data_IF_225842903241
#
_entry.id   IF_225842903241
#
_cell.length_a   1.000
_cell.length_b   1.000
_cell.length_c   1.000
_cell.angle_alpha   90.00
_cell.angle_beta   90.00
_cell.angle_gamma   90.00
#
_symmetry.space_group_name_H-M   'P 1'
#
loop_
_entity.id
_entity.type
_entity.pdbx_description
1 polymer ?
#
# COMPACT_ATOMS: atom_id res chain seq x y z
N UNK A 1 21.97 -6.22 -1.23
CA UNK A 1 21.68 -4.93 -1.92
C UNK A 1 20.75 -4.89 -3.00
N UNK A 2 19.99 -4.69 -2.96
CA UNK A 2 18.57 -5.02 -4.28
C UNK A 2 18.40 -4.33 -5.52
N UNK A 3 18.51 -2.71 -5.35
CA UNK A 3 18.61 -1.79 -6.55
C UNK A 3 19.82 -0.90 -6.18
N UNK A 4 19.94 -0.16 -7.14
CA UNK A 4 21.61 0.21 -7.36
C UNK A 4 21.76 1.56 -6.59
N UNK A 5 20.58 2.45 -6.11
CA UNK A 5 21.01 3.43 -4.55
C UNK A 5 20.22 2.58 -3.11
N UNK A 6 20.22 1.40 -3.28
CA UNK A 6 19.72 1.53 -1.79
C UNK A 6 20.47 1.72 -0.62
N UNK A 7 20.69 1.88 0.37
CA UNK A 7 21.83 2.58 1.38
C UNK A 7 22.37 1.58 1.66
N UNK A 8 22.24 0.55 1.58
CA UNK A 8 23.19 -0.46 1.90
C UNK A 8 22.68 -1.95 1.71
N UNK A 9 23.13 -3.29 2.40
CA UNK A 9 22.49 -4.25 2.02
C UNK A 9 21.07 -4.25 2.85
N UNK A 10 20.27 -5.13 2.65
CA UNK A 10 19.17 -5.59 3.19
C UNK A 10 18.73 -6.86 3.91
N UNK A 11 18.29 -7.18 4.41
CA UNK A 11 17.62 -8.14 4.86
C UNK A 11 16.00 -8.18 4.22
N UNK A 12 16.09 -8.88 3.42
CA UNK A 12 14.47 -8.36 2.45
C UNK A 12 13.14 -9.76 2.74
N UNK A 13 13.32 -10.70 3.63
CA UNK A 13 12.38 -11.56 3.81
C UNK A 13 12.34 -11.93 5.59
N UNK A 14 12.55 -10.77 5.86
CA UNK A 14 13.03 -11.20 7.29
C UNK A 14 10.98 -11.49 8.36
N UNK A 15 11.60 -12.45 9.17
CA UNK A 15 10.12 -13.28 9.29
C UNK A 15 10.02 -12.22 11.16
N UNK A 16 9.80 -11.31 11.42
CA UNK A 16 9.95 -10.46 12.71
C UNK A 16 9.02 -10.82 14.00
N UNK A 17 9.45 -11.37 14.94
CA UNK A 17 8.68 -12.23 15.92
C UNK A 17 8.84 -10.84 17.05
N UNK A 18 7.56 -10.71 17.87
CA UNK A 18 7.70 -9.72 18.91
C UNK A 18 6.87 -10.35 19.35
N UNK A 19 6.75 -9.88 21.10
CA UNK A 19 5.67 -10.22 21.87
C UNK A 19 5.39 -8.78 22.87
N UNK A 20 4.04 -8.61 23.13
CA UNK A 20 3.59 -7.30 23.48
C UNK A 20 4.40 -7.18 25.11
N UNK A 21 4.94 -6.24 25.83
CA UNK A 21 5.68 -6.09 27.15
C UNK A 21 4.67 -6.64 28.04
N UNK A 22 3.27 -5.80 28.40
CA UNK A 22 2.51 -6.64 28.95
C UNK A 22 1.23 -7.62 28.70
N UNK A 23 0.83 -7.76 27.58
CA UNK A 23 -0.15 -8.69 27.33
C UNK A 23 0.31 -10.08 27.16
N UNK A 24 1.85 -10.01 26.66
CA UNK A 24 2.28 -11.38 26.01
C UNK A 24 1.43 -11.65 24.70
N UNK A 25 0.76 -11.34 23.99
CA UNK A 25 0.32 -11.31 22.46
C UNK A 25 1.84 -11.32 22.02
N UNK A 26 1.57 -12.02 20.87
CA UNK A 26 2.64 -12.50 19.72
C UNK A 26 2.26 -10.94 18.40
N UNK A 27 3.18 -10.85 18.19
CA UNK A 27 3.00 -10.59 16.41
C UNK A 27 4.26 -11.24 15.52
N UNK A 28 4.03 -11.69 14.17
CA UNK A 28 5.17 -12.09 13.22
C UNK A 28 4.80 -11.53 12.24
N UNK A 29 5.95 -10.75 11.96
CA UNK A 29 5.18 -9.90 10.85
C UNK A 29 7.09 -9.58 9.66
N UNK A 30 6.84 -9.11 8.52
CA UNK A 30 7.66 -9.01 7.50
C UNK A 30 8.24 -7.33 7.52
N UNK A 31 9.17 -7.04 8.16
CA UNK A 31 9.99 -5.74 8.56
C UNK A 31 11.26 -5.76 8.14
N UNK A 32 11.41 -5.07 6.89
CA UNK A 32 13.06 -4.87 6.14
C UNK A 32 14.71 -4.77 7.04
N UNK A 33 15.58 -5.12 7.04
CA UNK A 33 16.23 -5.13 7.94
C UNK A 33 17.62 -4.60 7.02
N UNK A 34 18.31 -3.03 7.23
CA UNK A 34 19.38 -2.68 6.76
C UNK A 34 20.34 -3.59 7.66
N UNK A 35 21.69 -3.92 6.79
CA UNK A 35 22.56 -4.48 7.79
C UNK A 35 23.93 -3.14 7.83
N UNK A 36 23.75 -2.78 9.37
CA UNK A 36 24.78 -1.47 9.23
C UNK A 36 26.22 -2.48 9.79
N UNK A 37 26.34 -3.20 10.51
CA UNK A 37 28.08 -3.45 10.79
C UNK A 37 27.40 -5.25 10.83
N UNK A 38 28.33 -6.06 12.08
CA UNK A 38 28.21 -7.39 12.42
C UNK A 38 27.29 -7.62 13.46
N UNK A 39 26.93 -7.15 13.72
CA UNK A 39 26.04 -7.01 15.51
C UNK A 39 24.70 -6.09 15.34
N UNK A 40 24.62 -5.34 13.97
CA UNK A 40 23.15 -4.31 14.24
C UNK A 40 22.39 -4.26 12.95
N UNK A 41 21.28 -3.99 12.75
CA UNK A 41 20.48 -3.44 11.85
C UNK A 41 19.58 -2.59 12.42
N UNK A 42 19.13 -1.67 11.02
CA UNK A 42 17.93 -0.96 11.33
C UNK A 42 16.76 -1.83 11.24
N UNK A 43 15.88 -1.58 11.90
CA UNK A 43 14.28 -2.49 11.76
C UNK A 43 13.26 -1.44 11.87
N UNK A 44 12.84 -1.66 10.42
CA UNK A 44 11.97 -0.30 9.76
C UNK A 44 10.37 -1.39 9.79
N UNK A 45 10.29 -1.28 11.18
CA UNK A 45 8.65 -1.60 11.48
C UNK A 45 8.01 0.11 11.10
N UNK A 46 6.52 -0.30 10.26
CA UNK A 46 6.23 0.77 10.33
C UNK A 46 5.10 1.55 11.45
N UNK A 47 4.80 2.69 11.23
CA UNK A 47 3.27 3.10 12.20
C UNK A 47 2.22 1.81 11.96
N UNK A 48 1.61 1.87 13.54
CA UNK A 48 -0.01 0.85 12.76
C UNK A 48 0.43 -0.31 12.62
N UNK A 49 1.67 -1.24 12.55
CA UNK A 49 1.27 -2.30 12.47
C UNK A 49 2.36 -3.05 14.00
N UNK A 50 1.99 -4.08 14.07
CA UNK A 50 1.94 -4.80 14.97
C UNK A 50 3.34 -5.00 16.33
N UNK A 51 4.41 -5.30 15.02
CA UNK A 51 6.05 -5.00 16.14
C UNK A 51 6.04 -3.38 16.68
N UNK A 52 5.87 -2.28 15.65
CA UNK A 52 5.75 -1.04 16.18
C UNK A 52 5.19 -0.93 17.34
N UNK A 53 3.97 -1.15 17.65
CA UNK A 53 3.17 -0.73 18.33
C UNK A 53 3.67 -1.86 20.34
N UNK A 54 4.36 -2.94 20.04
CA UNK A 54 5.10 -3.56 20.99
C UNK A 54 6.74 -2.59 21.07
N UNK A 55 6.81 -2.23 20.38
CA UNK A 55 8.16 -1.76 20.36
C UNK A 55 7.65 -0.14 21.17
N UNK A 56 6.75 0.73 20.37
CA UNK A 56 6.46 1.89 21.69
C UNK A 56 5.27 1.40 22.97
N UNK A 57 5.33 0.70 23.39
CA UNK A 57 4.78 0.70 24.52
C UNK A 57 6.23 -0.16 25.50
N UNK A 58 7.06 -0.65 24.84
CA UNK A 58 8.54 -1.24 25.58
C UNK A 58 9.28 0.11 25.91
N UNK A 59 8.90 1.02 24.86
CA UNK A 59 9.50 2.48 24.92
C UNK A 59 9.12 3.26 26.26
N UNK A 60 7.85 3.27 25.81
CA UNK A 60 7.43 3.98 27.28
C UNK A 60 7.47 3.45 28.67
N UNK A 61 8.09 2.40 28.69
CA UNK A 61 8.58 1.42 30.11
C UNK A 61 10.14 2.13 29.68
N UNK A 62 10.70 2.44 28.88
CA UNK A 62 12.01 2.49 29.17
C UNK A 62 12.92 1.44 28.96
N UNK A 63 12.07 0.17 28.72
CA UNK A 63 13.16 -1.45 28.11
C UNK A 63 13.19 -1.71 27.25
N UNK A 64 14.34 -2.44 26.56
CA UNK A 64 14.60 -3.04 25.46
C UNK A 64 13.20 -4.15 25.39
N UNK A 65 12.38 -3.78 23.98
CA UNK A 65 12.18 -5.24 23.18
C UNK A 65 12.65 -6.35 22.83
N UNK A 66 12.69 -7.37 23.04
CA UNK A 66 12.89 -8.58 22.41
C UNK A 66 12.39 -8.44 21.23
N UNK A 67 13.79 -9.21 20.43
CA UNK A 67 13.20 -8.91 19.10
C UNK A 67 13.94 -10.74 18.59
N UNK A 68 13.01 -11.50 17.53
CA UNK A 68 13.55 -12.51 16.76
C UNK A 68 13.05 -12.56 15.90
N UNK A 69 13.78 -12.43 14.64
CA UNK A 69 14.04 -12.70 13.23
C UNK A 69 14.05 -13.95 12.74
N UNK A 70 13.01 -14.59 12.33
CA UNK A 70 12.99 -15.83 11.18
C UNK A 70 13.56 -15.27 10.14
N UNK A 71 14.28 -16.43 9.26
CA UNK A 71 14.30 -16.07 7.99
C UNK A 71 14.47 -17.99 7.23
N UNK A 72 13.33 -18.10 6.44
CA UNK A 72 13.30 -19.47 6.00
C UNK A 72 12.34 -20.25 6.69
N UNK A 73 12.37 -21.79 6.45
CA UNK A 73 11.70 -22.54 7.04
C UNK A 73 10.12 -22.39 6.67
N UNK A 74 9.32 -23.13 7.36
CA UNK A 74 7.36 -23.56 7.18
C UNK A 74 7.00 -22.58 6.16
N UNK A 75 6.86 -22.35 4.67
CA UNK A 75 5.85 -21.62 3.74
C UNK A 75 5.14 -20.69 4.23
N UNK A 76 4.23 -21.25 5.29
CA UNK A 76 2.92 -20.95 6.40
C UNK A 76 3.77 -19.90 6.47
N UNK A 77 4.91 -19.52 7.58
CA UNK A 77 4.95 -18.37 8.16
C UNK A 77 5.21 -17.28 7.25
N UNK A 78 5.84 -17.37 6.10
CA UNK A 78 6.15 -16.35 5.03
C UNK A 78 4.28 -15.63 5.04
N UNK A 79 3.60 -16.60 4.23
CA UNK A 79 1.94 -16.61 3.98
C UNK A 79 1.75 -16.06 5.43
N UNK A 80 1.79 -16.30 6.80
CA UNK A 80 0.89 -15.40 7.74
C UNK A 80 1.29 -14.37 8.50
N UNK A 81 2.80 -14.21 8.18
CA UNK A 81 3.24 -12.93 8.44
C UNK A 81 2.91 -11.71 7.72
N UNK A 82 2.39 -12.24 6.44
CA UNK A 82 1.89 -10.84 5.71
C UNK A 82 0.66 -10.59 5.69
N UNK A 83 -0.32 -11.71 6.29
CA UNK A 83 -1.50 -11.64 6.51
C UNK A 83 -2.67 -10.99 6.43
N UNK A 84 -3.77 -10.12 5.91
CA UNK A 84 -3.87 -8.95 7.00
C UNK A 84 -5.50 -9.89 7.83
N UNK A 85 -4.64 -9.72 8.89
CA UNK A 85 -5.76 -10.71 10.35
C UNK A 85 -5.97 -9.74 11.38
N UNK A 86 -7.32 -9.61 11.44
CA UNK A 86 -7.51 -9.01 12.34
C UNK A 86 -6.67 -9.19 13.66
N UNK A 87 -6.74 -8.00 14.65
CA UNK A 87 -5.60 -8.04 15.01
C UNK A 87 -5.24 -9.05 16.78
N UNK A 88 -6.49 -9.21 16.70
CA UNK A 88 -6.91 -10.74 17.78
C UNK A 88 -6.55 -12.08 17.31
N UNK A 89 -6.03 -12.25 16.19
CA UNK A 89 -5.65 -13.19 15.37
C UNK A 89 -4.08 -13.78 15.03
N UNK A 90 -3.64 -14.86 16.29
CA UNK A 90 -2.43 -14.92 15.97
C UNK A 90 -1.81 -15.19 14.53
N UNK A 91 -0.77 -14.58 14.00
CA UNK A 91 -0.09 -15.12 13.03
C UNK A 91 0.14 -16.29 12.79
N UNK A 92 1.05 -16.80 14.12
CA UNK A 92 1.70 -18.49 14.36
C UNK A 92 0.39 -19.25 14.63
N UNK A 93 -0.92 -19.12 15.03
CA UNK A 93 -1.77 -19.89 14.32
C UNK A 93 -2.15 -19.88 12.81
N UNK A 94 -2.55 -18.88 12.02
CA UNK A 94 -3.00 -19.02 11.11
C UNK A 94 -1.45 -20.18 10.17
N UNK A 95 -0.34 -19.49 10.40
CA UNK A 95 0.88 -20.43 9.92
C UNK A 95 0.68 -22.26 10.49
N UNK A 96 0.10 -22.41 11.60
CA UNK A 96 -0.45 -23.70 11.69
C UNK A 96 -1.30 -24.18 10.84
N UNK A 97 -2.65 -23.45 10.98
CA UNK A 97 -3.43 -23.67 10.58
C UNK A 97 -3.64 -24.06 8.74
N UNK A 98 -2.64 -23.04 7.80
CA UNK A 98 -2.83 -23.66 6.61
C UNK A 98 -1.48 -24.70 6.51
N UNK A 99 -0.69 -24.83 7.68
CA UNK A 99 0.13 -26.37 7.36
C UNK A 99 -0.43 -27.59 7.53
N UNK A 100 -1.90 -27.47 8.54
CA UNK A 100 -2.69 -28.26 8.97
C UNK A 100 -1.63 -29.25 10.01
N UNK A 101 -0.89 -29.04 10.37
CA UNK A 101 -0.03 -29.16 12.24
C UNK A 101 0.23 -28.02 12.61
N UNK A 102 0.39 -28.40 14.07
CA UNK A 102 1.08 -27.50 14.89
C UNK A 102 2.42 -27.23 14.44
N UNK A 103 2.90 -25.72 14.30
CA UNK A 103 4.28 -25.35 14.11
C UNK A 103 5.19 -25.71 15.17
N UNK A 104 6.03 -26.54 14.39
CA UNK A 104 7.41 -27.00 15.58
C UNK A 104 8.24 -25.81 16.14
N UNK A 105 8.53 -25.62 17.25
CA UNK A 105 9.03 -24.68 18.12
C UNK A 105 9.63 -25.46 18.75
N UNK A 106 11.10 -24.83 19.31
CA UNK A 106 12.07 -25.35 20.13
C UNK A 106 12.21 -24.54 21.05
N UNK A 107 13.36 -24.45 21.78
CA UNK A 107 14.03 -23.58 22.95
C UNK A 107 14.98 -22.87 22.69
N UNK A 108 14.85 -21.82 22.60
CA UNK A 108 16.34 -20.58 22.84
C UNK A 108 17.42 -21.35 23.96
N UNK A 109 18.83 -21.50 22.94
CA UNK A 109 19.63 -21.49 23.98
C UNK A 109 20.37 -20.52 25.12
N UNK A 110 19.37 -19.25 25.08
CA UNK A 110 19.40 -18.29 25.40
C UNK A 110 18.43 -17.99 26.25
N UNK A 111 17.27 -18.87 26.36
CA UNK A 111 16.05 -18.29 27.08
C UNK A 111 15.51 -17.12 25.85
N UNK A 112 14.31 -16.70 26.55
CA UNK A 112 13.39 -16.00 25.82
C UNK A 112 12.45 -16.39 24.79
N UNK A 113 11.97 -15.66 23.40
CA UNK A 113 11.46 -16.40 22.77
C UNK A 113 11.57 -18.02 22.11
N UNK A 114 10.38 -18.67 21.91
CA UNK A 114 11.08 -19.90 21.15
C UNK A 114 10.78 -19.42 19.93
N UNK A 115 11.66 -20.86 19.31
CA UNK A 115 12.73 -20.12 17.72
C UNK A 115 11.40 -21.83 17.17
N UNK A 116 11.31 -21.10 16.10
CA UNK A 116 10.47 -21.98 14.76
C UNK A 116 11.70 -23.11 14.53
N UNK A 117 11.09 -24.57 14.32
CA UNK A 117 12.26 -25.35 14.77
C UNK A 117 12.89 -25.94 13.60
N UNK A 118 12.37 -25.41 12.29
CA UNK A 118 12.47 -25.99 10.64
C UNK A 118 12.98 -24.39 10.11
N UNK A 119 13.39 -23.17 10.64
CA UNK A 119 14.05 -21.82 10.00
C UNK A 119 14.95 -21.90 9.58
N UNK A 120 15.66 -21.52 8.68
CA UNK A 120 16.67 -21.87 8.08
C UNK A 120 17.88 -20.15 9.24
N UNK A 121 17.33 -19.79 9.30
CA UNK A 121 18.17 -18.83 10.26
C UNK A 121 17.21 -18.34 11.76
N UNK A 122 17.93 -18.27 12.82
CA UNK A 122 17.28 -17.38 14.13
C UNK A 122 18.02 -16.27 14.47
N UNK A 123 17.91 -15.19 14.20
CA UNK A 123 18.70 -14.08 14.55
C UNK A 123 17.45 -13.38 16.14
N UNK A 124 18.71 -13.38 17.06
CA UNK A 124 18.05 -13.22 18.30
C UNK A 124 18.80 -11.98 19.09
N UNK A 125 18.13 -11.07 19.32
CA UNK A 125 18.67 -10.02 20.49
C UNK A 125 17.44 -9.19 20.78
N UNK A 126 17.41 -7.72 21.03
CA UNK A 126 16.78 -6.94 21.05
C UNK A 126 16.70 -5.55 20.57
N UNK A 127 15.69 -4.52 20.48
CA UNK A 127 15.51 -3.12 20.28
C UNK A 127 15.32 -2.50 21.83
N UNK A 128 16.60 -1.58 21.69
CA UNK A 128 16.94 -0.62 22.86
C UNK A 128 15.55 0.37 22.89
N UNK A 129 15.59 1.07 23.36
CA UNK A 129 14.41 2.08 23.67
C UNK A 129 14.96 3.75 23.08
N UNK A 130 14.58 4.08 22.50
CA UNK A 130 14.95 5.61 22.40
C UNK A 130 15.96 5.91 20.94
N UNK A 131 16.83 4.28 20.81
CA UNK A 131 17.87 4.19 19.63
C UNK A 131 17.66 4.22 18.51
N UNK A 132 18.05 5.02 17.64
CA UNK A 132 17.76 5.25 16.31
C UNK A 132 18.84 5.46 15.21
N UNK A 133 18.73 4.63 14.13
CA UNK A 133 19.91 5.09 13.16
C UNK A 133 19.35 5.15 12.01
N UNK A 134 19.43 6.24 11.19
CA UNK A 134 19.64 6.24 9.33
C UNK A 134 19.48 4.67 8.90
N UNK A 135 18.49 4.70 8.29
CA UNK A 135 18.01 3.47 7.26
C UNK A 135 17.49 4.41 6.49
N UNK A 136 17.91 3.57 4.83
CA UNK A 136 17.78 3.97 3.42
C UNK A 136 18.60 4.63 2.71
N UNK A 137 18.32 5.04 1.48
CA UNK A 137 16.97 4.66 0.83
C UNK A 137 17.04 3.15 0.41
N UNK A 138 15.43 3.09 0.05
CA UNK A 138 15.79 1.42 -0.32
C UNK A 138 14.56 1.61 -1.11
N UNK A 139 14.82 0.60 -2.51
CA UNK A 139 13.35 0.37 -3.16
C UNK A 139 12.55 -0.43 -2.97
N UNK A 140 10.91 0.33 -2.83
CA UNK A 140 9.92 -0.38 -2.45
C UNK A 140 9.31 -0.90 -3.25
N UNK A 141 8.08 -1.59 -2.25
CA UNK A 141 6.75 -2.06 -3.48
C UNK A 141 5.90 -1.45 -3.93
N UNK A 142 5.84 0.32 -3.62
CA UNK A 142 5.50 1.27 -4.53
C UNK A 142 6.03 1.87 -5.62
N UNK A 143 7.39 0.83 -5.72
CA UNK A 143 7.76 1.06 -7.32
C UNK A 143 8.71 2.48 -6.82
N UNK A 144 8.86 3.04 -6.17
CA UNK A 144 9.88 4.58 -5.69
C UNK A 144 10.69 3.99 -4.69
N UNK A 145 11.92 4.75 -4.60
CA UNK A 145 12.79 5.22 -3.62
C UNK A 145 12.21 5.48 -2.53
N UNK A 146 12.10 4.49 -0.70
CA UNK A 146 11.64 5.08 0.10
C UNK A 146 13.00 6.06 0.45
N UNK A 147 12.95 7.04 1.27
CA UNK A 147 13.31 8.17 1.76
C UNK A 147 14.27 7.63 2.78
N UNK A 148 15.58 8.55 3.08
CA UNK A 148 16.01 7.91 4.62
C UNK A 148 15.57 8.37 5.16
N UNK A 149 15.13 7.77 6.52
CA UNK A 149 14.67 7.96 7.58
C UNK A 149 15.55 7.55 9.05
N UNK A 150 15.02 7.84 10.49
CA UNK A 150 15.40 7.04 11.99
C UNK A 150 14.61 6.21 11.67
N UNK A 151 14.81 4.76 12.16
CA UNK A 151 14.31 3.45 12.76
C UNK A 151 15.31 3.07 13.85
N UNK A 152 14.48 2.03 14.51
CA UNK A 152 15.20 1.49 15.68
C UNK A 152 16.13 0.65 15.18
N UNK A 153 17.10 0.43 15.79
CA UNK A 153 17.88 -0.04 15.57
C UNK A 153 18.03 -1.47 16.36
N UNK A 154 17.96 -3.06 15.87
CA UNK A 154 17.97 -4.26 16.25
C UNK A 154 19.67 -4.86 16.68
N UNK A 155 19.73 -4.69 17.77
CA UNK A 155 21.05 -5.31 18.02
C UNK A 155 20.81 -6.79 18.14
N UNK A 156 22.07 -8.10 17.74
CA UNK A 156 22.11 -9.19 16.83
C UNK A 156 23.05 -9.61 18.15
N UNK A 157 22.09 -10.32 19.29
CA UNK A 157 22.85 -11.01 19.90
C UNK A 157 23.73 -12.78 19.84
N UNK A 158 22.88 -13.22 18.89
CA UNK A 158 23.02 -14.52 18.31
C UNK A 158 22.53 -15.02 17.24
N UNK A 159 23.09 -16.04 16.18
CA UNK A 159 22.11 -16.01 14.85
C UNK A 159 22.32 -17.84 15.12
N UNK A 160 21.48 -18.37 15.01
CA UNK A 160 21.02 -19.91 14.73
C UNK A 160 20.90 -20.28 13.68
N UNK A 161 21.27 -21.27 12.93
CA UNK A 161 21.25 -21.82 11.67
C UNK A 161 21.61 -23.29 11.76
N UNK A 162 20.26 -23.74 10.78
CA UNK A 162 20.92 -25.20 9.87
C UNK A 162 22.32 -25.59 9.66
N UNK A 163 22.92 -26.57 9.60
CA UNK A 163 23.93 -27.04 8.66
C UNK A 163 22.96 -26.66 7.36
N UNK A 164 24.25 -26.16 6.23
CA UNK A 164 23.90 -26.00 4.90
C UNK A 164 22.55 -25.41 4.37
N UNK A 165 22.41 -23.93 5.63
CA UNK A 165 21.36 -23.12 5.62
C UNK A 165 21.23 -22.62 3.82
N UNK A 166 19.51 -22.34 3.79
CA UNK A 166 19.42 -21.69 2.72
C UNK A 166 18.93 -20.38 2.98
N UNK A 167 20.01 -18.94 2.18
CA UNK A 167 19.13 -17.54 3.02
C UNK A 167 17.84 -17.50 1.81
N UNK A 168 16.54 -17.14 1.93
CA UNK A 168 15.78 -16.38 1.09
C UNK A 168 15.38 -15.07 1.17
N UNK A 169 15.66 -14.61 -0.03
CA UNK A 169 15.16 -13.07 -0.31
C UNK A 169 14.36 -13.23 -1.55
N UNK A 170 13.75 -11.80 -1.40
CA UNK A 170 13.13 -10.94 -2.45
C UNK A 170 13.57 -9.93 -2.76
N UNK A 171 13.37 -9.27 -3.92
CA UNK A 171 13.71 -8.10 -4.27
C UNK A 171 11.76 -7.76 -5.07
N UNK A 172 11.85 -6.72 -3.97
CA UNK A 172 10.64 -5.44 -3.94
C UNK A 172 10.35 -4.30 -5.27
N UNK A 173 9.75 -3.99 -5.49
CA UNK A 173 10.01 -2.86 -6.51
C UNK A 173 8.52 -2.27 -7.33
N UNK A 174 9.07 -1.43 -8.78
CA UNK A 174 7.21 -1.80 -9.13
C UNK A 174 6.78 -2.77 -9.29
N UNK A 175 5.31 -2.53 -9.21
CA UNK A 175 4.52 -3.53 -9.30
C UNK A 175 4.40 -4.07 -10.21
N UNK A 176 4.59 -5.46 -11.14
CA UNK A 176 3.88 -7.10 -10.40
C UNK A 176 5.79 -7.58 -9.97
N UNK A 177 5.14 -7.78 -8.32
CA UNK A 177 6.45 -8.07 -7.98
C UNK A 177 6.31 -9.69 -6.88
N UNK A 178 6.89 -10.07 -6.36
CA UNK A 178 6.81 -12.02 -5.47
C UNK A 178 5.10 -11.29 -4.25
N UNK A 179 5.09 -9.87 -3.68
CA UNK A 179 4.68 -9.67 -3.00
C UNK A 179 3.59 -9.35 -3.26
N UNK A 180 2.94 -8.51 -4.72
CA UNK A 180 2.03 -8.48 -5.41
C UNK A 180 1.27 -10.12 -5.36
N UNK A 181 1.85 -11.21 -5.42
CA UNK A 181 1.02 -12.06 -6.19
C UNK A 181 0.53 -12.87 -4.73
N UNK A 182 1.85 -12.53 -3.95
CA UNK A 182 1.30 -13.48 -2.57
C UNK A 182 -0.01 -12.31 -1.43
N UNK A 183 0.04 -11.48 -1.77
CA UNK A 183 -0.78 -10.29 -1.29
C UNK A 183 -2.51 -10.52 -2.08
N UNK A 184 -2.29 -10.88 -3.66
CA UNK A 184 -3.46 -11.07 -4.05
C UNK A 184 -4.02 -12.60 -3.81
N UNK A 185 -3.43 -13.37 -3.94
CA UNK A 185 -3.60 -14.68 -2.93
C UNK A 185 -4.23 -14.91 -1.93
N UNK A 186 -3.81 -14.63 -0.82
CA UNK A 186 -4.34 -14.05 0.47
C UNK A 186 -5.47 -13.18 0.58
N UNK A 187 -5.70 -11.88 0.07
CA UNK A 187 -6.63 -11.34 -0.19
C UNK A 187 -8.04 -12.51 -0.79
N UNK A 188 -7.64 -13.27 -1.69
CA UNK A 188 -8.82 -13.84 -2.40
C UNK A 188 -9.15 -15.94 -1.11
N UNK A 189 -8.29 -15.90 -0.13
CA UNK A 189 -7.87 -16.87 0.43
C UNK A 189 -9.24 -16.18 1.80
N UNK A 190 -8.67 -15.68 1.97
CA UNK A 190 -9.66 -14.61 3.51
C UNK A 190 -10.61 -13.59 3.46
N UNK A 191 -10.98 -13.49 2.06
CA UNK A 191 -12.52 -12.94 1.83
C UNK A 191 -13.54 -13.17 1.98
N UNK A 192 -13.99 -14.62 2.43
CA UNK A 192 -14.82 -15.15 3.41
C UNK A 192 -15.40 -14.78 4.56
N UNK A 193 -13.60 -13.94 5.24
CA UNK A 193 -13.67 -13.74 6.72
C UNK A 193 -14.04 -12.32 6.81
N UNK A 194 -14.52 -11.35 5.84
CA UNK A 194 -15.03 -10.38 5.88
C UNK A 194 -16.20 -9.85 6.37
N UNK A 195 -17.07 -10.35 5.87
CA UNK A 195 -18.18 -10.19 6.50
C UNK A 195 -18.64 -11.04 8.09
N UNK A 196 -17.66 -11.64 8.25
CA UNK A 196 -17.76 -12.16 9.59
C UNK A 196 -17.16 -11.25 10.60
N UNK A 197 -16.01 -10.35 10.03
CA UNK A 197 -15.33 -9.14 11.19
C UNK A 197 -16.02 -7.89 10.69
N UNK A 198 -16.22 -7.86 9.19
CA UNK A 198 -17.09 -6.20 9.33
C UNK A 198 -18.68 -6.80 8.54
N UNK A 199 -19.95 -6.96 9.34
CA UNK A 199 -20.87 -7.65 8.85
C UNK A 199 -21.78 -6.52 7.77
N UNK A 200 -21.06 -5.32 7.36
CA UNK A 200 -21.72 -4.40 7.14
C UNK A 200 -20.95 -4.30 5.59
N UNK A 201 -20.00 -4.97 5.09
CA UNK A 201 -19.36 -5.23 3.83
C UNK A 201 -19.80 -6.43 3.65
N UNK A 202 -19.72 -6.77 1.79
CA UNK A 202 -20.18 -7.60 1.45
C UNK A 202 -18.92 -8.46 0.37
N UNK A 203 -18.05 -7.11 -0.04
CA UNK A 203 -17.24 -7.63 -0.83
C UNK A 203 -15.71 -6.43 -0.57
N UNK A 204 -14.77 -7.04 -1.10
CA UNK A 204 -13.87 -5.74 -0.59
C UNK A 204 -12.69 -6.64 -1.24
N UNK A 205 -11.99 -5.29 -1.79
CA UNK A 205 -10.36 -5.28 -2.77
C UNK A 205 -9.60 -4.55 -2.87
N UNK A 206 -8.31 -4.79 -2.32
CA UNK A 206 -7.13 -3.72 -2.12
C UNK A 206 -6.09 -3.84 -3.24
N UNK A 207 -6.30 -3.04 -3.94
CA UNK A 207 -5.48 -3.07 -5.36
C UNK A 207 -3.85 -2.99 -4.96
N UNK A 208 -3.37 -4.60 -5.46
CA UNK A 208 -2.21 -4.56 -5.48
C UNK A 208 -0.82 -3.52 -6.10
N UNK A 209 -1.40 -3.29 -7.31
CA UNK A 209 -1.03 -1.78 -8.14
C UNK A 209 -0.84 -0.94 -7.27
N UNK A 210 -0.99 -0.44 -6.72
CA UNK A 210 -1.16 0.77 -5.23
C UNK A 210 -0.34 0.40 -3.66
N UNK A 211 0.13 -0.53 -4.21
CA UNK A 211 1.16 -0.99 -2.62
C UNK A 211 -0.05 -1.55 -1.95
N UNK A 212 -1.51 -2.07 -2.34
CA UNK A 212 -2.59 -2.72 -1.52
C UNK A 212 -2.83 -0.99 -0.32
N UNK A 213 -2.22 -0.45 -0.22
CA UNK A 213 -2.75 0.66 0.82
C UNK A 213 -3.18 1.87 0.39
N UNK A 214 -3.04 2.11 -1.22
CA UNK A 214 -2.88 3.69 -1.86
C UNK A 214 -4.69 3.58 -2.17
N UNK A 215 -5.13 2.35 -2.28
CA UNK A 215 -6.59 2.16 -3.18
C UNK A 215 -7.43 1.18 -2.37
N UNK A 216 -8.29 1.35 -1.66
CA UNK A 216 -9.44 -0.33 -1.64
C UNK A 216 -10.62 0.53 -2.69
N UNK A 217 -11.29 -0.69 -2.74
CA UNK A 217 -13.01 -0.75 -3.18
C UNK A 217 -13.73 -1.96 -2.34
N UNK A 218 -14.92 -1.18 -2.00
CA UNK A 218 -15.74 -2.30 -1.36
C UNK A 218 -17.12 -2.34 -1.55
N UNK A 219 -18.08 -3.08 -1.80
CA UNK A 219 -19.46 -3.34 -1.79
C UNK A 219 -19.74 -3.52 -0.24
N UNK A 220 -20.78 -2.80 0.19
CA UNK A 220 -21.65 -2.56 1.32
C UNK A 220 -23.11 -2.87 1.12
N UNK A 221 -23.63 -2.91 2.41
CA UNK A 221 -25.00 -2.88 2.54
C UNK A 221 -25.60 -1.57 2.72
N UNK A 222 -26.44 -1.17 2.02
CA UNK A 222 -27.26 -0.23 1.87
C UNK A 222 -28.70 -0.54 1.96
N UNK A 223 -29.25 -0.49 3.67
CA UNK A 223 -30.48 -0.59 3.82
C UNK A 223 -31.35 0.59 4.13
N UNK A 224 -30.76 1.67 4.18
CA UNK A 224 -31.51 2.74 4.31
C UNK A 224 -30.46 3.61 3.91
N UNK A 225 -30.76 5.34 3.56
CA UNK A 225 -29.94 6.30 2.83
C UNK A 225 -28.63 6.69 3.71
N UNK A 226 -27.43 6.23 3.09
CA UNK A 226 -25.95 6.81 3.23
C UNK A 226 -25.78 5.98 4.32
N UNK A 227 -26.35 4.46 4.17
CA UNK A 227 -25.34 3.58 5.76
C UNK A 227 -23.87 3.68 5.05
N UNK A 228 -23.95 3.28 3.89
CA UNK A 228 -22.37 2.51 3.12
C UNK A 228 -21.37 3.62 3.67
N UNK A 229 -21.41 4.91 4.49
CA UNK A 229 -20.25 5.29 4.91
C UNK A 229 -20.02 4.81 6.57
N UNK A 230 -21.24 4.68 7.26
CA UNK A 230 -20.59 3.82 8.02
C UNK A 230 -19.73 2.07 7.96
N UNK A 231 -19.95 2.29 7.16
CA UNK A 231 -19.29 0.66 6.47
C UNK A 231 -17.80 1.28 6.49
N UNK A 232 -17.98 2.31 5.73
CA UNK A 232 -16.58 2.89 5.37
C UNK A 232 -15.44 3.15 6.51
N UNK A 233 -16.06 3.81 7.70
CA UNK A 233 -15.29 4.08 8.91
C UNK A 233 -15.10 2.60 9.25
N UNK A 234 -15.49 1.75 9.48
CA UNK A 234 -15.35 0.54 9.81
C UNK A 234 -14.23 -0.05 9.28
N UNK A 235 -14.13 -0.28 7.99
CA UNK A 235 -12.88 -0.54 7.01
C UNK A 235 -11.44 0.14 7.01
N UNK A 236 -11.75 1.89 7.47
CA UNK A 236 -10.47 2.28 7.90
C UNK A 236 -10.07 2.71 9.27
N UNK A 237 -11.04 2.12 10.22
CA UNK A 237 -10.65 1.51 11.57
C UNK A 237 -10.39 0.06 11.61
N UNK A 238 -10.34 -0.72 10.65
CA UNK A 238 -9.61 -2.09 11.07
C UNK A 238 -8.04 -2.28 10.46
N UNK A 239 -7.13 -2.62 11.37
CA UNK A 239 -5.87 -3.09 11.03
C UNK A 239 -5.27 -2.53 10.43
N UNK A 240 -4.68 -3.27 9.22
CA UNK A 240 -4.04 -2.67 8.25
C UNK A 240 -4.65 -1.78 6.72
N UNK A 241 -6.01 -1.76 7.21
CA UNK A 241 -7.15 -1.44 6.03
C UNK A 241 -6.72 -0.10 6.09
N UNK A 242 -6.88 0.52 7.78
CA UNK A 242 -6.95 1.78 8.11
C UNK A 242 -5.85 2.85 7.24
N UNK A 243 -4.84 2.01 6.93
CA UNK A 243 -3.65 2.68 5.79
C UNK A 243 -4.56 3.46 4.53
N UNK A 244 -5.72 2.49 4.14
CA UNK A 244 -6.52 3.05 2.97
C UNK A 244 -6.08 4.41 2.79
N UNK A 245 -5.83 4.68 1.66
CA UNK A 245 -5.93 6.31 1.14
C UNK A 245 -6.98 6.80 0.19
N UNK A 246 -7.39 5.99 -0.57
CA UNK A 246 -8.35 6.30 -1.17
C UNK A 246 -9.35 5.30 -0.76
N UNK A 247 -11.08 5.01 -0.70
CA UNK A 247 -11.59 4.05 -0.52
C UNK A 247 -13.13 4.23 -1.28
N UNK A 248 -13.35 3.59 -2.19
CA UNK A 248 -14.65 3.24 -3.26
C UNK A 248 -15.35 2.75 -2.82
N UNK A 249 -16.80 3.03 -2.48
CA UNK A 249 -17.92 2.37 -1.78
C UNK A 249 -18.86 2.11 -2.71
N UNK A 250 -19.54 0.89 -3.11
CA UNK A 250 -20.97 0.76 -3.77
C UNK A 250 -22.04 0.21 -2.84
N UNK A 251 -23.28 0.17 -3.00
CA UNK A 251 -23.81 -0.91 -2.62
C UNK A 251 -24.48 -1.99 -3.81
N UNK A 252 -24.13 -2.03 -4.72
CA UNK A 252 -24.69 -2.87 -5.95
C UNK A 252 -23.17 -4.36 -6.39
N UNK A 253 -23.30 -5.34 -5.96
CA UNK A 253 -22.34 -6.19 -6.17
C UNK A 253 -21.43 -5.83 -7.39
N UNK A 254 -20.49 -5.91 -7.73
CA UNK A 254 -19.33 -5.73 -8.58
C UNK A 254 -18.19 -6.63 -8.99
N UNK A 255 -17.59 -6.65 -9.67
CA UNK A 255 -16.00 -7.57 -9.74
C UNK A 255 -15.09 -6.52 -9.35
N UNK A 256 -14.93 -6.14 -8.28
CA UNK A 256 -13.84 -4.71 -7.77
C UNK A 256 -12.30 -5.47 -8.35
N UNK A 257 -11.96 -6.51 -8.77
CA UNK A 257 -10.67 -6.93 -9.67
C UNK A 257 -10.90 -5.93 -10.86
N UNK A 258 -11.53 -6.01 -11.59
CA UNK A 258 -12.21 -5.14 -12.78
C UNK A 258 -12.57 -3.62 -12.61
N UNK A 259 -11.02 -3.23 -12.30
CA UNK A 259 -11.04 -1.69 -11.95
C UNK A 259 -12.16 -0.79 -12.92
N UNK A 260 -11.49 -0.57 -14.20
CA UNK A 260 -12.58 0.41 -15.46
C UNK A 260 -13.92 0.18 -15.18
N UNK A 261 -14.54 -0.96 -15.23
CA UNK A 261 -16.06 -1.39 -15.10
C UNK A 261 -16.59 -1.10 -13.89
N UNK A 262 -15.45 -0.98 -12.51
CA UNK A 262 -15.81 -0.51 -10.92
C UNK A 262 -15.96 0.87 -11.58
N UNK A 263 -15.22 1.17 -11.95
CA UNK A 263 -15.34 3.03 -11.98
C UNK A 263 -15.93 3.64 -12.94
N UNK A 264 -16.05 3.00 -13.59
CA UNK A 264 -17.82 3.14 -14.80
C UNK A 264 -18.95 3.30 -14.20
N UNK A 265 -18.99 2.03 -13.61
CA UNK A 265 -20.37 1.92 -12.35
C UNK A 265 -19.89 3.25 -11.13
N UNK A 266 -18.99 3.20 -10.43
CA UNK A 266 -19.41 4.39 -9.66
C UNK A 266 -19.33 5.88 -10.44
N UNK A 267 -18.78 6.03 -11.55
CA UNK A 267 -19.01 7.63 -12.26
C UNK A 267 -20.23 7.82 -12.70
N UNK A 268 -21.02 7.15 -12.96
CA UNK A 268 -22.18 6.72 -13.53
C UNK A 268 -23.09 6.93 -12.47
N UNK A 269 -22.65 7.06 -10.65
CA UNK A 269 -23.28 7.57 -9.60
C UNK A 269 -23.24 8.26 -9.13
N UNK A 270 -21.68 8.38 -8.61
CA UNK A 270 -21.50 9.53 -7.49
C UNK A 270 -21.84 11.19 -7.65
N UNK A 271 -22.39 11.52 -7.08
CA UNK A 271 -23.09 12.73 -6.79
C UNK A 271 -21.90 13.77 -6.14
N UNK A 272 -20.96 14.66 -6.68
CA UNK A 272 -19.82 14.96 -6.67
C UNK A 272 -20.33 16.17 -5.37
N UNK A 273 -21.36 16.69 -5.25
CA UNK A 273 -21.48 17.31 -4.40
C UNK A 273 -22.28 16.76 -2.47
N UNK A 274 -22.14 15.64 -2.75
CA UNK A 274 -21.90 14.87 -1.37
C UNK A 274 -21.63 13.78 -1.19
N UNK A 275 -20.95 13.01 -2.05
CA UNK A 275 -20.54 11.67 -1.94
C UNK A 275 -19.24 11.52 -2.14
N UNK A 276 -18.33 12.75 -2.37
CA UNK A 276 -16.58 12.67 -1.73
C UNK A 276 -16.66 13.22 -0.66
N UNK A 277 -16.29 12.87 0.28
CA UNK A 277 -15.48 12.94 1.30
C UNK A 277 -13.99 12.65 1.64
N UNK A 278 -13.42 14.13 1.82
CA UNK A 278 -12.13 14.57 2.49
C UNK A 278 -11.93 14.88 3.59
N UNK A 279 -10.67 13.52 4.11
CA UNK A 279 -9.91 13.94 5.44
C UNK A 279 -8.85 14.00 5.12
N UNK A 280 -9.08 15.41 5.75
CA UNK A 280 -7.60 16.21 5.58
C UNK A 280 -6.39 15.70 7.23
N UNK A 281 -5.72 16.24 7.10
CA UNK A 281 -4.73 15.91 8.59
C UNK A 281 -5.23 14.65 9.24
N UNK A 282 -4.53 13.86 8.66
CA UNK A 282 -4.74 12.14 9.31
C UNK A 282 -3.40 11.68 9.51
N UNK A 283 -3.04 10.27 10.07
CA UNK A 283 -1.77 9.66 9.93
C UNK A 283 -2.36 8.94 8.62
N UNK A 284 -0.94 8.99 7.91
CA UNK A 284 -0.92 8.02 6.92
C UNK A 284 0.29 6.98 6.85
N UNK A 285 0.16 6.14 5.81
CA UNK A 285 0.92 5.24 5.83
C UNK A 285 2.72 5.63 5.34
N UNK A 286 3.55 5.11 6.07
CA UNK A 286 5.06 5.59 5.68
C UNK A 286 5.41 5.71 4.99
N UNK A 287 5.24 4.87 3.64
CA UNK A 287 5.85 4.85 2.57
C UNK A 287 5.20 5.79 1.26
N UNK A 288 3.78 6.46 2.38
CA UNK A 288 2.77 7.65 1.43
C UNK A 288 3.91 8.91 1.28
N UNK A 289 4.80 9.73 0.52
CA UNK A 289 5.24 10.37 0.06
C UNK A 289 5.00 11.77 -0.55
N UNK A 290 3.20 11.34 -0.74
CA UNK A 290 2.69 12.47 -1.76
C UNK A 290 2.03 13.81 -0.83
N UNK A 291 2.13 13.57 0.55
CA UNK A 291 1.86 14.84 1.68
C UNK A 291 3.15 15.42 1.55
N UNK A 292 4.28 14.85 0.87
CA UNK A 292 5.57 15.54 1.10
C UNK A 292 6.55 15.21 2.49
N UNK A 293 5.18 14.93 3.81
CA UNK A 293 5.33 14.55 5.37
C UNK A 293 5.40 12.76 5.54
N UNK A 294 6.27 12.62 6.09
CA UNK A 294 5.99 11.26 6.93
C UNK A 294 5.01 10.64 7.97
N UNK A 295 4.24 10.02 7.53
CA UNK A 295 2.87 9.64 8.29
C UNK A 295 2.14 10.50 8.12
N UNK A 296 1.96 11.89 7.42
CA UNK A 296 0.62 12.51 7.44
C UNK A 296 0.23 12.50 6.35
N UNK A 297 -0.64 12.90 5.74
CA UNK A 297 -1.71 13.24 4.49
C UNK A 297 -3.20 13.12 5.02
N UNK A 298 -4.26 12.96 3.89
CA UNK A 298 -5.33 12.63 3.78
C UNK A 298 -6.02 11.36 3.50
N UNK A 299 -6.88 11.37 3.47
CA UNK A 299 -7.67 9.82 3.13
C UNK A 299 -8.96 10.75 2.29
N UNK A 300 -9.70 9.58 1.35
CA UNK A 300 -10.66 9.88 0.48
C UNK A 300 -11.81 8.98 0.64
N UNK A 301 -13.09 8.64 0.91
CA UNK A 301 -14.38 8.16 0.80
C UNK A 301 -15.14 8.50 -0.59
N UNK A 302 -15.04 7.58 -1.49
CA UNK A 302 -16.10 7.99 -2.69
C UNK A 302 -17.32 7.13 -2.65
N UNK A 303 -18.61 7.50 -2.67
CA UNK A 303 -19.71 6.83 -2.62
C UNK A 303 -20.27 6.80 -4.39
N UNK A 304 -20.67 5.86 -4.75
CA UNK A 304 -21.33 5.24 -5.73
C UNK A 304 -22.43 4.71 -5.75
N UNK A 305 -23.64 4.53 -4.90
CA UNK A 305 -24.34 4.31 -4.51
C UNK A 305 -26.06 4.77 -5.57
N UNK A 306 -26.84 3.40 -5.46
CA UNK A 306 -28.39 3.46 -5.81
C UNK A 306 -27.95 3.48 -7.36
N UNK A 307 -29.18 4.08 -7.74
CA UNK A 307 -29.26 3.96 -9.34
C UNK A 307 -28.33 4.96 -10.14
N UNK A 308 -27.84 4.49 -11.60
CA UNK A 308 -27.05 5.94 -11.90
C UNK A 308 -27.85 7.51 -12.27
N UNK A 309 -26.77 8.36 -12.46
CA UNK A 309 -27.87 9.34 -12.62
C UNK A 309 -27.32 10.34 -13.32
N UNK A 310 -26.38 9.91 -14.28
CA UNK A 310 -25.52 10.15 -16.01
C UNK A 310 -25.51 9.14 -16.44
N UNK A 311 -25.45 9.30 -17.44
CA UNK A 311 -24.85 8.71 -18.91
C UNK A 311 -23.17 9.30 -18.63
N UNK A 312 -22.24 8.60 -19.68
CA UNK A 312 -20.99 8.39 -19.14
C UNK A 312 -20.50 8.99 -20.59
N UNK A 313 -19.26 9.95 -21.12
CA UNK A 313 -18.80 10.40 -22.31
C UNK A 313 -17.87 9.12 -22.33
N UNK A 314 -17.31 8.99 -23.68
CA UNK A 314 -16.42 7.67 -23.94
C UNK A 314 -15.53 7.84 -25.10
N UNK A 315 -15.93 8.93 -25.73
CA UNK A 315 -14.91 9.75 -27.19
C UNK A 315 -14.70 11.08 -26.57
N UNK A 316 -13.32 11.57 -26.47
CA UNK A 316 -12.95 12.83 -26.58
C UNK A 316 -13.25 13.57 -27.54
N UNK A 317 -13.96 14.36 -28.08
CA UNK A 317 -13.91 15.42 -29.20
C UNK A 317 -13.68 16.72 -28.94
N UNK A 318 -12.81 17.36 -29.47
CA UNK A 318 -12.76 18.75 -29.02
C UNK A 318 -11.01 19.08 -29.18
N UNK A 319 -10.84 20.96 -29.16
CA UNK A 319 -9.37 21.39 -29.68
C UNK A 319 -9.02 21.62 -28.13
N UNK A 320 -7.52 20.29 -27.74
CA UNK A 320 -7.26 20.58 -26.50
C UNK A 320 -7.03 22.08 -26.28
N UNK A 321 -6.93 22.26 -24.84
CA UNK A 321 -5.81 23.76 -24.28
C UNK A 321 -4.09 23.68 -24.93
N UNK A 322 -3.99 24.88 -25.07
CA UNK A 322 -2.47 25.27 -25.49
C UNK A 322 -1.38 24.33 -25.02
N UNK A 323 -1.59 24.16 -23.32
CA UNK A 323 -0.80 23.39 -22.36
C UNK A 323 -1.55 22.17 -21.96
N UNK A 324 -2.39 21.68 -22.68
CA UNK A 324 -2.59 19.90 -22.30
C UNK A 324 -2.09 19.76 -24.14
N UNK A 325 -1.15 18.58 -23.98
CA UNK A 325 -0.36 18.04 -25.51
C UNK A 325 -1.20 16.73 -25.78
N UNK A 326 -1.71 15.66 -25.07
CA UNK A 326 -2.74 15.01 -25.39
C UNK A 326 -4.32 14.03 -25.01
N UNK A 327 -4.96 13.57 -24.73
CA UNK A 327 -6.03 13.10 -24.01
C UNK A 327 -6.30 11.94 -24.65
N UNK A 328 -6.61 10.83 -23.43
CA UNK A 328 -6.73 9.56 -24.18
C UNK A 328 -7.74 9.30 -22.53
N UNK A 329 -8.88 8.18 -22.95
CA UNK A 329 -10.14 8.13 -22.41
C UNK A 329 -9.68 6.74 -22.00
N UNK A 330 -9.68 6.89 -19.93
CA UNK A 330 -8.77 5.46 -19.86
C UNK A 330 -10.82 4.32 -19.43
N UNK A 331 -11.81 5.10 -18.98
CA UNK A 331 -12.85 4.35 -18.94
C UNK A 331 -14.35 5.36 -19.72
N UNK A 332 -15.57 5.44 -19.71
CA UNK A 332 -16.49 5.94 -19.28
C UNK A 332 -16.47 6.61 -18.66
N UNK A 333 -16.23 8.09 -18.86
CA UNK A 333 -16.40 8.84 -17.76
C UNK A 333 -14.73 9.57 -16.82
N UNK A 334 -13.98 8.84 -17.20
CA UNK A 334 -12.46 9.00 -16.80
C UNK A 334 -11.59 9.56 -17.99
N UNK A 335 -11.34 10.24 -18.34
CA UNK A 335 -10.23 11.26 -19.05
C UNK A 335 -8.94 11.41 -18.42
N UNK A 336 -7.66 10.89 -19.09
CA UNK A 336 -6.16 11.27 -19.10
C UNK A 336 -6.22 12.26 -19.76
N UNK A 337 -5.56 13.38 -19.16
CA UNK A 337 -4.85 14.47 -19.91
C UNK A 337 -3.02 14.62 -19.49
N UNK A 338 -2.76 14.97 -20.62
CA UNK A 338 -1.43 15.23 -20.29
C UNK A 338 -0.79 16.65 -20.28
N UNK A 339 -0.55 17.13 -19.12
CA UNK A 339 -0.17 18.10 -19.17
C UNK A 339 0.98 18.77 -19.22
N UNK A 340 1.45 19.89 -18.59
CA UNK A 340 2.86 20.42 -18.41
C UNK A 340 3.52 20.03 -17.40
N UNK A 341 4.57 19.50 -16.91
CA UNK A 341 5.42 19.71 -15.43
C UNK A 341 5.00 19.89 -14.71
N UNK A 342 4.69 19.38 -13.28
CA UNK A 342 4.28 20.05 -12.26
C UNK A 342 4.81 21.64 -12.03
N UNK A 343 5.87 21.85 -11.89
CA UNK A 343 6.99 22.88 -11.61
C UNK A 343 7.12 24.05 -12.60
N UNK A 344 6.09 23.90 -14.00
CA UNK A 344 5.55 24.62 -14.74
C UNK A 344 4.52 26.00 -14.75
N UNK A 345 3.70 24.63 -14.08
CA UNK A 345 2.61 25.63 -14.15
C UNK A 345 1.85 24.37 -12.81
N UNK A 346 2.21 24.41 -11.48
CA UNK A 346 1.35 24.32 -10.66
C UNK A 346 0.16 24.07 -10.42
N UNK A 347 -0.71 25.27 -10.46
CA UNK A 347 -2.51 25.61 -10.77
C UNK A 347 -3.40 24.78 -11.59
N UNK A 348 -2.49 24.20 -12.76
CA UNK A 348 -3.08 23.78 -13.78
C UNK A 348 -4.10 22.99 -13.82
N UNK A 349 -3.83 21.83 -12.45
CA UNK A 349 -5.30 21.28 -12.71
C UNK A 349 -6.50 22.25 -11.96
N UNK A 350 -6.56 22.92 -11.27
CA UNK A 350 -7.55 24.04 -11.04
C UNK A 350 -8.15 24.69 -11.92
N UNK A 351 -6.94 25.16 -12.58
CA UNK A 351 -7.56 25.92 -14.16
C UNK A 351 -8.80 24.87 -15.00
N UNK A 352 -7.99 23.51 -15.49
CA UNK A 352 -8.52 22.60 -16.03
C UNK A 352 -9.97 22.03 -15.76
N UNK A 353 -10.18 22.13 -14.19
CA UNK A 353 -11.24 22.12 -13.82
C UNK A 353 -12.50 22.84 -14.10
N UNK A 354 -12.18 24.18 -14.86
CA UNK A 354 -13.41 25.33 -15.07
C UNK A 354 -13.18 25.48 -16.68
N UNK A 355 -12.02 24.55 -17.22
CA UNK A 355 -12.39 24.53 -19.30
C UNK A 355 -13.73 23.91 -19.47
N UNK A 356 -14.41 24.41 -20.29
CA UNK A 356 -15.43 24.59 -20.53
C UNK A 356 -15.75 22.78 -21.40
N UNK A 357 -14.73 22.70 -22.35
CA UNK A 357 -14.58 21.27 -22.97
C UNK A 357 -14.29 20.41 -22.56
N UNK A 358 -13.96 20.43 -21.22
CA UNK A 358 -14.38 18.53 -20.21
C UNK A 358 -15.54 19.38 -19.48
N UNK A 359 -16.19 20.26 -19.40
CA UNK A 359 -17.49 20.11 -18.47
C UNK A 359 -18.06 18.96 -18.53
N UNK A 360 -18.31 18.20 -19.33
CA UNK A 360 -19.06 16.68 -19.89
C UNK A 360 -18.52 15.64 -18.90
N UNK A 361 -17.27 15.55 -18.83
CA UNK A 361 -16.14 14.68 -17.85
C UNK A 361 -16.41 14.57 -16.41
N UNK A 362 -17.34 13.52 -16.21
CA UNK A 362 -17.27 13.61 -14.78
C UNK A 362 -16.17 13.31 -13.84
N UNK A 363 -14.99 12.95 -14.70
CA UNK A 363 -13.57 12.93 -13.79
C UNK A 363 -12.78 13.35 -14.87
N UNK A 364 -11.13 13.61 -14.75
CA UNK A 364 -9.83 14.19 -15.73
C UNK A 364 -8.87 13.77 -14.67
N UNK A 365 -8.53 13.38 -15.06
CA UNK A 365 -6.58 12.60 -14.47
C UNK A 365 -5.72 13.23 -14.89
N UNK A 366 -5.28 14.82 -14.38
CA UNK A 366 -4.34 15.44 -14.86
C UNK A 366 -2.72 14.54 -14.94
N UNK A 367 -1.98 13.59 -15.72
CA UNK A 367 -1.01 13.31 -15.37
C UNK A 367 0.38 14.01 -16.50
N UNK A 368 1.47 12.99 -16.31
CA UNK A 368 2.55 13.68 -17.08
C UNK A 368 2.91 13.08 -18.66
N UNK A 369 2.08 11.86 -18.62
CA UNK A 369 2.15 10.71 -19.46
C UNK A 369 0.76 10.01 -19.81
N UNK A 370 0.35 10.51 -21.03
CA UNK A 370 -1.75 9.86 -21.20
C UNK A 370 -1.61 8.34 -21.39
N UNK A 371 -0.26 7.75 -22.39
CA UNK A 371 -0.17 6.19 -22.06
C UNK A 371 -0.44 5.26 -20.89
N UNK A 372 -0.47 6.31 -19.68
CA UNK A 372 -1.14 5.45 -18.46
C UNK A 372 -2.41 4.82 -18.54
N UNK A 373 -3.18 6.24 -19.57
CA UNK A 373 -4.95 4.96 -19.26
C UNK A 373 -4.72 4.17 -20.32
N UNK A 374 -3.82 3.56 -21.18
CA UNK A 374 -4.22 2.31 -21.82
C UNK A 374 -3.82 0.82 -21.30
N UNK A 375 -3.50 1.38 -19.31
CA UNK A 375 -3.25 -0.26 -18.69
C UNK A 375 -4.06 0.36 -17.71
N UNK A 376 -5.10 -0.56 -16.87
CA UNK A 376 -5.49 -0.68 -15.54
C UNK A 376 -4.40 -0.61 -14.76
N UNK A 377 -3.06 -1.11 -15.50
CA UNK A 377 -2.58 -1.53 -14.20
C UNK A 377 -1.60 -0.64 -13.80
N UNK A 378 -1.40 0.42 -15.48
CA UNK A 378 -0.41 1.39 -14.82
C UNK A 378 -1.22 2.66 -14.39
N UNK A 379 -2.42 2.57 -15.11
CA UNK A 379 -3.51 3.28 -14.72
C UNK A 379 -3.52 4.03 -13.30
N UNK A 380 -3.45 2.44 -12.57
CA UNK A 380 -3.91 2.33 -11.50
C UNK A 380 -2.53 3.17 -10.11
N UNK A 381 -1.56 2.04 -11.07
CA UNK A 381 0.04 2.51 -9.86
C UNK A 381 0.35 4.20 -9.93
N UNK A 382 -0.19 4.64 -11.48
CA UNK A 382 0.73 5.93 -11.76
C UNK A 382 -0.58 7.31 -11.44
N UNK A 383 -1.91 6.91 -11.08
CA UNK A 383 -2.79 7.72 -10.60
C UNK A 383 -2.50 7.91 -9.02
N UNK A 384 -2.98 6.80 -8.26
CA UNK A 384 -3.08 6.74 -7.08
C UNK A 384 -2.44 6.54 -6.33
N UNK A 385 -0.80 6.19 -6.37
CA UNK A 385 0.34 6.49 -5.70
C UNK A 385 0.62 7.73 -6.03
N UNK A 386 0.45 8.54 -6.09
CA UNK A 386 1.03 10.14 -7.02
C UNK A 386 -0.10 11.18 -6.22
N UNK A 387 -0.94 10.96 -5.78
CA UNK A 387 -1.52 12.48 -5.74
C UNK A 387 -2.32 12.09 -3.96
N UNK A 388 -2.50 12.99 -3.48
CA UNK A 388 -2.88 12.91 -1.53
C UNK A 388 -4.27 13.83 -2.15
N UNK A 389 -5.17 13.06 -1.69
CA UNK A 389 -6.94 13.77 -1.75
C UNK A 389 -7.43 14.80 -1.44
N UNK A 390 -6.35 15.53 -0.24
CA UNK A 390 -6.59 16.91 -0.03
C UNK A 390 -5.98 18.04 -0.52
N UNK A 391 -5.08 18.18 -1.39
CA UNK A 391 -4.03 18.81 -1.94
C UNK A 391 -4.13 18.71 -3.45
N UNK A 392 -4.52 17.28 -4.36
CA UNK A 392 -4.76 16.79 -5.04
C UNK A 392 -5.91 16.70 -6.04
N UNK A 393 -6.49 17.20 -5.46
CA UNK A 393 -8.40 17.14 -6.16
C UNK A 393 -8.66 18.67 -6.00
N UNK A 394 -8.93 18.61 -7.31
CA UNK A 394 -9.66 20.24 -7.60
C UNK A 394 -11.07 19.66 -8.18
N UNK A 395 -12.34 20.91 -8.24
CA UNK A 395 -12.95 20.90 -8.93
C UNK A 395 -13.27 22.15 -9.47
N UNK A 396 -14.63 22.27 -10.62
CA UNK A 396 -14.54 23.39 -11.23
C UNK A 396 -15.23 24.25 -10.44
N UNK A 397 -16.17 24.06 -9.63
CA UNK A 397 -16.50 25.22 -8.17
C UNK A 397 -16.34 23.97 -6.77
N UNK A 398 -16.42 25.14 -5.92
CA UNK A 398 -16.67 23.36 -4.38
C UNK A 398 -17.24 25.23 -3.65
N UNK A 399 -18.00 24.59 -2.70
CA UNK A 399 -18.64 25.00 -1.95
C UNK A 399 -19.07 24.59 -0.34
N UNK A 400 -19.37 25.79 0.47
CA UNK A 400 -19.54 24.61 2.08
C UNK A 400 -20.97 24.48 2.22
N UNK A 401 -21.72 23.52 1.85
CA UNK A 401 -23.19 23.29 2.91
C UNK A 401 -23.27 22.42 4.03
N UNK A 402 -23.53 23.05 5.25
CA UNK A 402 -23.33 22.20 6.34
C UNK A 402 -22.24 21.78 6.99
N UNK A 403 -21.45 22.54 6.67
CA UNK A 403 -20.11 21.92 7.04
C UNK A 403 -19.26 20.83 6.05
N UNK A 404 -20.11 20.44 4.72
CA UNK A 404 -19.61 19.69 4.02
C UNK A 404 -18.63 20.06 2.70
N UNK A 405 -17.85 20.15 1.90
CA UNK A 405 -17.18 20.36 1.35
C UNK A 405 -18.00 19.87 -0.02
N UNK A 406 -19.28 20.98 -0.60
CA UNK A 406 -20.03 20.16 -1.96
C UNK A 406 -18.54 20.61 -3.17
N UNK A 407 -18.40 19.32 -3.90
CA UNK A 407 -17.65 19.49 -4.87
C UNK A 407 -18.82 19.93 -6.88
N UNK A 408 -18.40 20.79 -7.33
CA UNK A 408 -19.55 20.62 -9.16
C UNK A 408 -17.99 20.19 -9.52
N UNK A 409 -18.54 19.43 -10.71
CA UNK A 409 -17.58 19.10 -11.34
C UNK A 409 -17.46 19.46 -12.62
N UNK A 410 -16.67 19.19 -13.75
CA UNK A 410 -15.66 17.78 -13.57
C UNK A 410 -14.56 18.06 -12.15
N UNK A 411 -14.64 16.73 -11.43
CA UNK A 411 -13.41 16.69 -10.94
C UNK A 411 -11.89 16.48 -11.46
N UNK A 412 -11.12 17.27 -11.30
CA UNK A 412 -9.53 16.72 -11.36
C UNK A 412 -8.27 15.92 -10.59
N UNK A 413 -8.52 14.77 -10.73
CA UNK A 413 -7.09 14.70 -9.98
C UNK A 413 -5.67 14.66 -10.40
N UNK A 414 -4.64 15.82 -9.42
CA UNK A 414 -3.27 16.02 -10.61
C UNK A 414 -2.59 14.77 -9.42
N UNK A 415 -2.49 13.95 -10.97
CA UNK A 415 -1.09 12.94 -10.63
C UNK A 415 -0.10 12.76 -11.16
N UNK A 416 0.30 14.16 -11.29
CA UNK A 416 1.92 14.15 -12.18
C UNK A 416 2.97 14.23 -10.82
N UNK A 417 4.60 14.09 -11.50
CA UNK A 417 5.10 13.80 -10.26
C UNK A 417 5.05 15.16 -10.00
N UNK A 418 5.15 15.48 -8.35
CA UNK A 418 5.00 17.12 -7.87
C UNK A 418 6.91 16.92 -7.44
N UNK A 419 7.54 17.89 -7.02
CA UNK A 419 8.67 17.92 -6.84
C UNK A 419 9.22 17.31 -5.20
N UNK A 420 10.22 16.73 -4.82
CA UNK A 420 10.70 15.90 -3.47
C UNK A 420 9.79 14.61 -4.00
N UNK A 421 8.79 14.06 -4.83
CA UNK A 421 8.54 13.17 -4.84
C UNK A 421 9.92 12.12 -5.25
N UNK A 422 9.42 10.82 -4.20
CA UNK A 422 10.91 9.95 -4.63
C UNK A 422 10.79 9.27 -5.93
N UNK A 423 12.00 9.17 -6.19
CA UNK A 423 12.37 8.53 -7.93
C UNK A 423 12.16 7.38 -7.86
N UNK A 424 11.38 7.08 -9.27
CA UNK A 424 11.43 5.71 -9.67
C UNK A 424 12.13 4.64 -9.46
N UNK A 425 11.90 3.50 -9.24
CA UNK A 425 12.72 2.24 -9.02
C UNK A 425 13.04 1.86 -10.81
N UNK A 426 13.99 2.37 -11.32
CA UNK A 426 14.30 1.81 -13.34
C UNK A 426 15.44 0.90 -12.63
N UNK A 427 15.00 -0.73 -13.60
CA UNK A 427 16.52 -1.40 -13.71
C UNK A 427 17.52 -0.56 -14.48
N UNK A 428 18.50 -1.09 -13.94
CA UNK A 428 19.63 -0.42 -14.67
C UNK A 428 19.89 -0.91 -15.88
N UNK A 429 20.15 -0.87 -16.92
CA UNK A 429 20.55 -1.58 -18.05
C UNK A 429 21.76 -2.87 -18.53
N UNK A 430 22.69 -2.51 -17.63
CA UNK A 430 23.62 -3.53 -17.54
C UNK A 430 23.05 -5.22 -16.47
N UNK A 431 22.31 -4.27 -15.39
CA UNK A 431 22.10 -5.63 -14.74
C UNK A 431 20.84 -6.26 -15.32
N UNK A 432 19.64 -5.58 -16.37
CA UNK A 432 19.27 -5.99 -16.74
C UNK A 432 19.45 -7.31 -18.01
N UNK A 433 20.90 -6.98 -18.55
CA UNK A 433 21.40 -7.56 -19.68
C UNK A 433 22.31 -8.81 -18.98
N UNK A 434 22.59 -8.81 -17.96
CA UNK A 434 23.03 -9.66 -17.06
C UNK A 434 22.13 -10.38 -16.90
N UNK A 435 21.51 -10.60 -16.28
CA UNK A 435 19.92 -11.22 -15.77
C UNK A 435 19.91 -12.05 -17.02
N UNK A 436 19.58 -11.53 -18.41
CA UNK A 436 19.18 -12.22 -19.69
C UNK A 436 20.35 -13.22 -19.75
N UNK A 437 21.48 -12.76 -19.98
CA UNK A 437 22.79 -13.57 -20.21
C UNK A 437 22.74 -14.63 -19.49
N UNK A 438 22.37 -14.86 -18.21
CA UNK A 438 22.55 -15.85 -17.06
C UNK A 438 21.04 -16.58 -17.23
N UNK A 439 20.06 -16.03 -17.74
CA UNK A 439 19.23 -17.16 -17.36
C UNK A 439 19.05 -18.28 -17.65
N UNK A 440 19.80 -18.47 -18.60
CA UNK A 440 19.81 -19.99 -19.54
C UNK A 440 20.89 -20.70 -18.53
N UNK A 441 21.41 -20.54 -17.85
CA UNK A 441 22.47 -21.15 -16.50
C UNK A 441 21.59 -21.78 -15.64
N UNK A 442 21.19 -20.44 -14.89
CA UNK A 442 19.93 -21.41 -13.76
C UNK A 442 18.65 -21.82 -14.30
N UNK A 443 18.09 -21.72 -15.84
CA UNK A 443 16.82 -22.58 -16.26
C UNK A 443 16.92 -22.97 -17.48
N UNK A 444 17.90 -23.83 -17.79
CA UNK A 444 18.53 -24.61 -18.61
C UNK A 444 17.32 -25.10 -19.68
N UNK A 445 15.90 -25.14 -19.34
CA UNK A 445 14.85 -25.54 -20.15
C UNK A 445 13.68 -24.53 -20.53
N UNK A 446 13.73 -23.69 -19.72
CA UNK A 446 12.83 -22.33 -19.50
C UNK A 446 12.31 -22.59 -18.05
N UNK A 447 11.18 -21.72 -17.91
CA UNK A 447 10.63 -21.77 -17.07
C UNK A 447 9.64 -22.57 -16.95
#
# INVERSE_FOLDING_TARGET
TTWQEDGGPFITLPLVYTENPLTKKHNLGIYRLQVYDSHSTGLHWQIQKGGGFHYQEAEAQGKPLPVTVFLGGPPALILAAIAPLPEDVPELVLASLLAGEKLRMTGNPLGGHRLAAEAEFALVGFAPPNERRSEGPFGDHYGYYSLQHAYPVFHVESVFHRPDAIYPATVVGKPRQEDFIIGDYLQRLLSPLFPLVMPGVRDLWTYGETGFHSLAAAVVRERYGREALVSGFRILGEGQLSLTKFLILTDTPQDLPDFPKLFEHMLARVRWETDLFVFSNVSMDTLDYTSGEVNEGSKAIMLGLGQPVRDLPREFRGELPRDVVYAEVFCGGCLVIQGVPYEREPEQAGRLAREPIFSEWPLIVLHDDVEVARSASLFLWATWTRFEPAADIYAAQTSIERHHLSYHGPIVIDARTKPGFPAELVVRDDVSAMVDKRWREYFPRGL
#
